data_IF_499312260357
#
_entry.id   IF_499312260357
#
_cell.length_a   1.000
_cell.length_b   1.000
_cell.length_c   1.000
_cell.angle_alpha   90.00
_cell.angle_beta   90.00
_cell.angle_gamma   90.00
#
_symmetry.space_group_name_H-M   'P 1'
#
loop_
_entity.id
_entity.type
_entity.pdbx_description
1 polymer ?
#
# COMPACT_ATOMS: atom_id res chain seq x y z
N UNK A 1 28.21 46.94 20.32
CA UNK A 1 28.11 45.53 21.01
C UNK A 1 26.26 45.72 20.80
N UNK A 2 26.07 45.29 18.70
CA UNK A 2 26.30 43.68 19.12
C UNK A 2 25.46 43.02 19.92
N UNK A 3 24.49 42.27 19.32
CA UNK A 3 24.13 40.58 19.08
C UNK A 3 22.73 40.68 18.19
N UNK A 4 22.84 39.93 17.19
CA UNK A 4 21.92 39.41 16.39
C UNK A 4 21.07 38.38 16.59
N UNK A 5 19.64 38.70 16.65
CA UNK A 5 18.67 37.77 17.08
C UNK A 5 18.61 36.70 15.74
N UNK A 6 19.09 35.09 16.23
CA UNK A 6 19.41 34.25 15.45
C UNK A 6 17.83 33.40 14.59
N UNK A 7 17.78 33.64 13.52
CA UNK A 7 17.51 32.19 12.70
C UNK A 7 15.81 31.63 13.18
N UNK A 8 14.79 32.14 12.97
CA UNK A 8 13.80 31.11 12.56
C UNK A 8 14.36 30.02 11.94
N UNK A 9 14.59 28.63 12.01
CA UNK A 9 14.72 27.54 11.00
C UNK A 9 13.27 27.19 10.75
N UNK A 10 12.58 27.67 9.68
CA UNK A 10 11.22 26.69 9.23
C UNK A 10 12.38 26.02 8.59
N UNK A 11 11.76 24.49 9.59
CA UNK A 11 11.76 23.33 9.57
C UNK A 11 10.91 23.13 8.68
N UNK A 12 10.95 22.73 7.19
CA UNK A 12 11.00 22.37 6.24
C UNK A 12 10.33 20.75 6.41
N UNK A 13 9.58 20.41 7.18
CA UNK A 13 8.86 19.30 7.31
C UNK A 13 7.62 18.81 6.47
N UNK A 14 8.51 19.22 5.21
CA UNK A 14 6.84 18.79 4.03
C UNK A 14 6.91 17.12 4.10
N UNK A 15 5.67 17.10 4.81
CA UNK A 15 4.49 15.97 4.21
C UNK A 15 5.09 14.30 3.80
N UNK A 16 5.63 13.69 4.77
CA UNK A 16 6.22 11.96 4.73
C UNK A 16 4.79 11.76 5.50
N UNK A 17 3.18 12.45 6.02
CA UNK A 17 2.64 11.57 7.21
C UNK A 17 1.20 11.21 6.05
N UNK A 18 1.52 12.21 5.13
CA UNK A 18 -0.37 12.29 3.92
C UNK A 18 -0.05 10.83 3.33
N UNK A 19 0.94 10.03 2.97
CA UNK A 19 0.57 8.59 2.40
C UNK A 19 0.34 7.76 3.01
N UNK A 20 0.67 7.55 4.75
CA UNK A 20 0.28 7.14 5.95
C UNK A 20 -1.08 7.36 6.29
N UNK A 21 -1.76 8.13 6.80
CA UNK A 21 -2.98 8.37 6.60
C UNK A 21 -3.58 8.36 5.60
N UNK A 22 -3.03 7.90 3.89
CA UNK A 22 -4.29 7.45 2.79
C UNK A 22 -4.14 6.11 2.89
N UNK A 23 -2.95 5.48 3.11
CA UNK A 23 -3.24 4.05 3.82
C UNK A 23 -4.40 3.86 4.68
N UNK A 24 -4.66 4.41 5.64
CA UNK A 24 -5.40 4.06 6.51
C UNK A 24 -6.84 4.01 5.99
N UNK A 25 -7.17 4.58 4.76
CA UNK A 25 -8.55 4.61 4.45
C UNK A 25 -8.62 3.53 3.72
N UNK A 26 -7.61 2.89 2.93
CA UNK A 26 -7.54 1.14 2.66
C UNK A 26 -7.51 -0.14 3.72
N UNK A 27 -8.17 -0.81 3.48
CA UNK A 27 -8.12 -2.20 4.48
C UNK A 27 -6.89 -2.54 4.44
N UNK A 28 -6.01 -2.00 4.83
CA UNK A 28 -4.24 -2.45 5.00
C UNK A 28 -4.32 -2.55 6.71
N UNK A 29 -4.42 -2.90 6.97
CA UNK A 29 -4.43 -3.20 8.68
C UNK A 29 -3.28 -3.75 8.91
N UNK A 30 -2.45 -2.81 10.09
CA UNK A 30 -1.30 -3.40 10.41
C UNK A 30 -0.61 -4.78 10.29
N UNK A 31 -1.63 -5.84 10.32
CA UNK A 31 -1.65 -6.94 10.13
C UNK A 31 -0.85 -7.01 8.67
N UNK A 32 -1.64 -6.44 7.62
CA UNK A 32 -1.69 -6.93 6.34
C UNK A 32 -0.27 -6.16 5.81
N UNK A 33 -0.11 -5.19 6.48
CA UNK A 33 1.68 -4.59 6.18
C UNK A 33 2.43 -5.28 6.49
N UNK A 34 2.61 -5.63 7.95
CA UNK A 34 3.43 -6.93 8.54
C UNK A 34 3.98 -8.19 7.67
N UNK A 35 2.37 -8.02 6.59
CA UNK A 35 2.91 -9.72 6.19
C UNK A 35 3.12 -8.92 4.62
N UNK A 36 2.92 -8.20 4.16
CA UNK A 36 4.02 -7.36 3.15
C UNK A 36 5.61 -7.43 3.44
N UNK A 37 6.16 -6.77 4.38
CA UNK A 37 7.21 -6.92 4.95
C UNK A 37 7.99 -8.10 5.07
N UNK A 38 6.92 -9.18 5.68
CA UNK A 38 7.35 -10.65 5.98
C UNK A 38 7.86 -11.45 4.30
N UNK A 39 7.23 -10.64 3.03
CA UNK A 39 6.92 -11.81 2.06
C UNK A 39 8.19 -10.71 0.93
N UNK A 40 7.83 -9.49 0.89
CA UNK A 40 8.77 -8.07 -0.34
C UNK A 40 10.24 -8.00 0.79
N UNK A 41 10.15 -8.09 2.02
CA UNK A 41 11.58 -7.74 2.15
C UNK A 41 12.50 -8.21 1.84
N UNK A 42 14.19 -7.88 1.97
CA UNK A 42 15.26 -8.61 0.87
C UNK A 42 15.36 -9.95 2.02
N UNK A 43 15.84 -8.87 3.03
CA UNK A 43 15.90 -9.66 4.33
C UNK A 43 15.11 -10.42 5.22
N UNK A 44 13.49 -10.25 4.87
CA UNK A 44 13.19 -11.69 5.10
C UNK A 44 12.83 -12.89 4.70
N UNK A 45 12.94 -13.90 5.93
CA UNK A 45 12.70 -15.01 5.55
C UNK A 45 11.82 -15.74 6.42
N UNK A 46 10.05 -15.75 5.74
CA UNK A 46 8.99 -16.19 6.23
C UNK A 46 9.61 -17.58 6.25
N UNK A 47 9.01 -18.22 7.65
CA UNK A 47 8.75 -19.66 7.56
C UNK A 47 8.00 -20.02 6.88
N UNK A 48 8.09 -21.65 5.92
CA UNK A 48 7.43 -22.82 5.43
C UNK A 48 6.05 -22.51 6.22
N UNK A 49 6.38 -22.76 7.36
CA UNK A 49 5.17 -23.18 8.13
C UNK A 49 3.72 -21.89 8.17
N UNK A 50 4.51 -20.63 7.95
CA UNK A 50 3.48 -19.42 8.09
C UNK A 50 2.93 -19.02 6.39
N UNK A 51 3.68 -19.63 5.55
CA UNK A 51 2.99 -19.72 3.72
C UNK A 51 1.64 -19.37 3.70
N UNK A 52 1.00 -20.69 4.35
CA UNK A 52 -0.45 -20.56 4.60
C UNK A 52 -1.37 -19.67 4.82
N UNK A 53 -1.04 -19.31 6.25
CA UNK A 53 -1.45 -18.17 6.96
C UNK A 53 -0.82 -16.80 5.67
N UNK A 54 -0.14 -16.20 5.91
CA UNK A 54 0.59 -15.38 4.66
C UNK A 54 -0.84 -15.13 3.76
N UNK A 55 -0.64 -16.30 2.57
CA UNK A 55 -1.12 -16.82 1.61
C UNK A 55 -2.66 -16.14 1.92
N UNK A 56 -3.85 -16.72 3.12
CA UNK A 56 -4.69 -16.59 3.92
C UNK A 56 -5.16 -14.98 3.87
N UNK A 57 -4.15 -14.41 4.43
CA UNK A 57 -4.04 -13.07 4.88
C UNK A 57 -4.53 -12.39 3.25
N UNK A 58 -3.18 -12.04 2.93
CA UNK A 58 -3.26 -11.61 1.27
C UNK A 58 -4.08 -11.51 0.37
N UNK A 59 -4.99 -13.38 0.66
CA UNK A 59 -6.00 -13.16 -0.21
C UNK A 59 -7.41 -12.28 0.14
N UNK A 60 -7.50 -12.50 1.34
CA UNK A 60 -8.55 -11.82 2.44
C UNK A 60 -8.77 -9.80 1.73
N UNK A 61 -7.07 -9.43 2.16
CA UNK A 61 -6.74 -8.40 1.76
C UNK A 61 -7.49 -7.99 -0.21
N UNK A 62 -6.78 -8.48 -0.95
CA UNK A 62 -6.95 -8.70 -2.25
C UNK A 62 -8.72 -8.85 -2.21
N UNK A 63 -9.68 -9.51 -1.69
CA UNK A 63 -10.96 -9.83 -1.79
C UNK A 63 -11.56 -8.49 -1.37
N UNK A 64 -10.96 -7.85 0.18
CA UNK A 64 -11.19 -6.55 0.50
C UNK A 64 -11.13 -5.76 -0.74
N UNK A 65 -10.16 -5.20 -1.06
CA UNK A 65 -9.78 -4.24 -1.90
C UNK A 65 -10.98 -3.97 -3.17
N UNK A 66 -10.86 -5.51 -3.95
CA UNK A 66 -11.74 -5.49 -5.28
C UNK A 66 -14.02 -5.23 -4.93
N UNK A 67 -13.58 -5.35 -3.41
CA UNK A 67 -15.52 -5.05 -3.29
C UNK A 67 -15.46 -3.66 -2.82
N UNK A 68 -14.04 -3.28 -2.33
CA UNK A 68 -14.47 -1.00 -2.30
C UNK A 68 -14.16 -0.32 -3.44
N UNK A 69 -13.51 -1.32 -4.36
CA UNK A 69 -12.88 -0.29 -5.61
C UNK A 69 -13.33 -1.07 -6.84
N UNK A 70 -13.19 -0.89 -8.15
CA UNK A 70 -12.91 -0.96 -9.24
C UNK A 70 -11.78 -1.15 -9.94
N UNK A 71 -10.99 -2.30 -9.80
CA UNK A 71 -9.65 -2.27 -10.44
C UNK A 71 -9.78 -1.76 -11.71
N UNK A 72 -9.15 -1.35 -12.09
CA UNK A 72 -8.27 -1.00 -13.79
C UNK A 72 -8.54 -2.03 -14.54
N UNK A 73 -8.79 -2.60 -15.92
CA UNK A 73 -9.37 -2.83 -16.81
C UNK A 73 -7.72 -4.52 -17.26
N UNK A 74 -7.06 -3.71 -16.43
CA UNK A 74 -5.65 -4.45 -16.40
C UNK A 74 -5.29 -5.18 -15.20
N UNK A 75 -5.90 -4.78 -14.17
CA UNK A 75 -5.35 -5.26 -12.74
C UNK A 75 -6.61 -6.35 -12.36
N UNK A 76 -7.59 -5.81 -12.65
CA UNK A 76 -8.64 -6.73 -12.34
C UNK A 76 -8.49 -8.36 -12.72
N UNK A 77 -8.08 -8.65 -13.94
CA UNK A 77 -7.93 -9.83 -14.90
C UNK A 77 -6.45 -10.57 -13.95
N UNK A 78 -5.81 -10.03 -13.61
CA UNK A 78 -4.74 -10.45 -12.35
C UNK A 78 -4.58 -10.79 -11.83
N UNK A 79 -5.53 -9.74 -10.65
CA UNK A 79 -6.04 -10.43 -9.53
C UNK A 79 -7.19 -11.72 -9.07
N UNK A 80 -7.81 -11.53 -9.58
CA UNK A 80 -8.81 -12.60 -10.35
C UNK A 80 -7.90 -13.81 -10.35
N UNK A 81 -6.82 -14.00 -11.20
CA UNK A 81 -6.39 -15.48 -11.33
C UNK A 81 -5.61 -15.78 -10.06
N UNK A 82 -4.98 -15.01 -9.40
CA UNK A 82 -4.37 -14.77 -8.22
C UNK A 82 -5.03 -15.55 -7.44
N UNK A 83 -6.17 -14.87 -7.41
CA UNK A 83 -7.19 -15.64 -5.83
C UNK A 83 -7.75 -16.68 -6.27
N UNK A 84 -7.89 -17.34 -7.62
CA UNK A 84 -8.33 -18.95 -7.94
C UNK A 84 -6.99 -19.61 -8.11
N UNK A 85 -5.67 -19.25 -8.17
CA UNK A 85 -4.52 -19.78 -8.12
C UNK A 85 -4.36 -20.77 -6.66
N UNK A 86 -4.46 -21.74 -6.42
CA UNK A 86 -3.77 -22.38 -5.62
C UNK A 86 -2.41 -22.55 -4.55
N UNK A 87 -1.76 -22.01 -3.90
CA UNK A 87 -0.64 -22.22 -2.89
C UNK A 87 -0.08 -23.62 -3.01
N UNK A 88 1.53 -23.32 -3.54
CA UNK A 88 2.06 -24.43 -4.50
C UNK A 88 2.70 -25.39 -2.69
N UNK A 89 2.74 -26.38 -3.22
CA UNK A 89 3.65 -27.50 -1.83
C UNK A 89 5.15 -27.30 -2.28
N UNK A 90 5.66 -26.88 -2.97
CA UNK A 90 7.03 -26.48 -3.08
C UNK A 90 7.16 -25.25 -2.63
N UNK A 91 8.50 -25.09 -1.48
CA UNK A 91 8.85 -23.91 -0.82
C UNK A 91 8.91 -22.18 -1.19
N UNK A 92 10.73 -22.82 -2.27
CA UNK A 92 10.13 -21.61 -3.47
C UNK A 92 9.42 -21.53 -4.07
N UNK A 93 8.22 -21.96 -4.64
CA UNK A 93 7.17 -21.70 -5.33
C UNK A 93 6.04 -20.67 -5.09
N UNK A 94 6.12 -21.12 -3.46
CA UNK A 94 5.03 -21.07 -2.50
C UNK A 94 5.70 -19.17 -2.40
N UNK A 95 7.27 -18.63 -1.75
CA UNK A 95 7.37 -18.10 -1.82
C UNK A 95 7.14 -17.24 -2.88
N UNK A 96 7.56 -17.41 -4.31
CA UNK A 96 7.29 -16.70 -4.81
C UNK A 96 5.95 -16.26 -5.58
N UNK A 97 5.00 -17.26 -5.18
CA UNK A 97 3.52 -17.13 -5.44
C UNK A 97 3.22 -15.93 -4.44
N UNK A 98 3.44 -15.86 -2.70
CA UNK A 98 3.48 -14.74 -1.56
C UNK A 98 4.25 -13.60 -2.60
N UNK A 99 4.79 -13.30 -2.91
CA UNK A 99 5.26 -12.32 -3.18
C UNK A 99 4.56 -11.69 -4.55
N UNK A 100 4.05 -12.62 -5.43
CA UNK A 100 2.89 -11.93 -6.47
C UNK A 100 1.54 -11.81 -5.35
N UNK A 101 1.26 -12.16 -5.19
CA UNK A 101 0.23 -11.89 -4.18
C UNK A 101 0.68 -10.74 -3.11
N UNK A 102 1.40 -10.42 -2.27
CA UNK A 102 1.68 -8.87 -1.89
C UNK A 102 1.81 -7.94 -2.84
N UNK A 103 2.67 -8.02 -3.92
CA UNK A 103 2.48 -7.17 -5.21
C UNK A 103 1.43 -6.53 -5.95
N UNK A 104 0.74 -7.69 -5.95
CA UNK A 104 -1.07 -7.34 -6.03
C UNK A 104 -1.73 -6.75 -5.54
N UNK A 105 -1.54 -6.65 -4.04
CA UNK A 105 -2.05 -5.58 -3.00
C UNK A 105 -0.74 -4.87 -2.80
N UNK A 106 -0.56 -4.22 -3.27
CA UNK A 106 0.53 -3.26 -3.21
C UNK A 106 -0.35 -2.17 -4.28
N UNK A 107 0.15 -2.85 -5.76
CA UNK A 107 -0.62 -2.15 -6.72
C UNK A 107 -2.09 -1.57 -7.12
N UNK A 108 -2.63 -2.73 -6.46
CA UNK A 108 -4.27 -2.45 -6.19
C UNK A 108 -4.25 -1.13 -5.14
N UNK A 109 -3.86 -1.18 -3.95
CA UNK A 109 -3.18 -0.05 -3.04
C UNK A 109 -3.04 0.84 -3.46
N UNK A 110 -1.79 0.99 -4.63
CA UNK A 110 -1.62 2.10 -5.33
C UNK A 110 -2.61 3.21 -6.28
N UNK A 111 -3.44 2.13 -7.16
CA UNK A 111 -4.20 1.96 -7.96
C UNK A 111 -5.73 3.00 -7.47
N UNK A 112 -5.69 2.83 -6.39
CA UNK A 112 -6.75 3.80 -5.33
C UNK A 112 -6.22 4.26 -4.99
N UNK A 113 -4.99 4.80 -4.35
CA UNK A 113 -4.83 5.88 -3.93
C UNK A 113 -5.08 7.03 -5.20
N UNK A 114 -4.10 6.66 -6.47
CA UNK A 114 -4.08 7.73 -7.09
C UNK A 114 -5.85 8.10 -7.74
N UNK A 115 -6.40 7.15 -7.71
CA UNK A 115 -7.71 7.08 -8.06
C UNK A 115 -8.74 8.08 -7.08
N UNK A 116 -8.11 8.30 -5.73
CA UNK A 116 -8.73 9.64 -5.00
C UNK A 116 -8.25 10.83 -5.68
N UNK A 117 -9.24 11.86 -5.84
CA UNK A 117 -8.55 13.32 -6.81
C UNK A 117 -8.15 14.01 -5.19
N UNK A 118 -6.92 14.09 -6.09
CA UNK A 118 -6.14 14.93 -4.63
C UNK A 118 -7.13 16.20 -4.48
N UNK A 119 -7.27 17.07 -3.92
CA UNK A 119 -8.16 18.35 -3.67
C UNK A 119 -7.02 19.50 -3.69
N UNK A 120 -7.30 19.76 -5.06
CA UNK A 120 -6.07 20.62 -5.64
C UNK A 120 -6.79 21.93 -4.89
N UNK A 121 -6.52 22.41 -3.67
CA UNK A 121 -7.11 23.87 -2.95
C UNK A 121 -6.10 24.73 -3.95
N UNK A 122 -6.84 24.94 -5.13
CA UNK A 122 -6.71 26.25 -6.26
C UNK A 122 -7.95 26.79 -6.29
N UNK A 123 -8.42 27.91 -5.20
CA UNK A 123 -9.33 28.85 -5.68
C UNK A 123 -9.48 29.51 -4.62
N UNK A 124 -8.46 29.74 -3.87
CA UNK A 124 -8.14 31.09 -3.21
C UNK A 124 -7.67 32.38 -4.42
N UNK A 125 -9.06 32.51 -4.73
CA UNK A 125 -9.21 33.89 -5.81
C UNK A 125 -10.21 35.07 -5.97
N UNK A 126 -10.94 34.59 -4.45
CA UNK A 126 -11.96 35.88 -4.11
C UNK A 126 -11.06 36.80 -3.54
N UNK A 127 -11.00 37.78 -4.75
CA UNK A 127 -11.04 39.28 -4.62
C UNK A 127 -11.13 39.78 -5.71
N UNK A 128 -12.33 40.51 -6.19
CA UNK A 128 -12.37 41.87 -5.88
C UNK A 128 -11.98 42.71 -6.35
N UNK A 129 -12.25 43.85 -6.84
CA UNK A 129 -13.88 44.23 -6.97
C UNK A 129 -14.81 44.02 -8.36
#
# INVERSE_FOLDING_TARGET
MTSTALLDSDEDSHETGDLWDEIESLPLSDTIMNDLEAVLDEDAHPEPEDFRGLANRLHSALRAMLRIGRPSRSMEPLTINLLLEPLPQCELKALGYLRRLATAVLDLADEYIASVPSVSSADSHRGGP
#
